data_IF_539975723940
#
_entry.id   IF_539975723940
#
_cell.length_a   1.000
_cell.length_b   1.000
_cell.length_c   1.000
_cell.angle_alpha   90.00
_cell.angle_beta   90.00
_cell.angle_gamma   90.00
#
_symmetry.space_group_name_H-M   'P 1'
#
loop_
_entity.id
_entity.type
_entity.pdbx_description
1 polymer ?
#
# COMPACT_ATOMS: atom_id res chain seq x y z
N UNK A 1 5.64 32.28 -6.82
CA UNK A 1 6.95 31.50 -6.18
C UNK A 1 6.97 30.58 -5.69
N UNK A 2 7.08 29.33 -5.57
CA UNK A 2 6.89 28.30 -4.51
C UNK A 2 8.94 27.50 -4.32
N UNK A 3 9.05 27.44 -2.90
CA UNK A 3 10.13 27.98 -2.10
C UNK A 3 10.25 27.14 -1.03
N UNK A 4 11.16 25.86 -0.96
CA UNK A 4 11.88 25.43 -0.08
C UNK A 4 11.55 26.51 1.02
N UNK A 5 11.23 26.23 1.86
CA UNK A 5 11.41 27.31 3.58
C UNK A 5 12.34 26.39 4.40
N UNK A 6 12.11 25.11 4.94
CA UNK A 6 13.29 24.58 5.34
C UNK A 6 13.21 23.46 4.61
N UNK A 7 14.04 22.87 4.75
CA UNK A 7 14.70 21.49 4.15
C UNK A 7 14.46 20.63 4.61
N UNK A 8 14.02 19.26 4.60
CA UNK A 8 13.85 17.90 5.57
C UNK A 8 15.31 18.05 6.47
N UNK A 9 15.31 17.59 7.66
CA UNK A 9 16.45 16.90 8.71
C UNK A 9 15.43 16.25 9.83
N UNK A 10 16.03 16.22 11.09
CA UNK A 10 15.79 15.40 12.31
C UNK A 10 15.09 16.70 12.95
N UNK A 11 13.63 16.21 13.53
CA UNK A 11 12.58 17.32 14.31
C UNK A 11 13.35 18.20 15.24
N UNK A 12 14.38 17.72 16.05
CA UNK A 12 14.85 18.92 16.75
C UNK A 12 15.78 19.76 16.19
N UNK A 13 16.21 19.51 14.83
CA UNK A 13 16.94 20.78 14.28
C UNK A 13 15.84 21.54 13.31
N UNK A 14 14.96 21.15 12.86
CA UNK A 14 14.17 21.16 12.09
C UNK A 14 12.56 22.60 12.43
N UNK A 15 12.24 22.20 13.76
CA UNK A 15 11.07 22.50 14.54
C UNK A 15 11.44 24.20 14.87
N UNK A 16 12.54 24.21 15.42
CA UNK A 16 12.91 25.60 15.87
C UNK A 16 13.00 26.46 14.39
N UNK A 17 13.55 26.25 12.96
CA UNK A 17 13.68 26.33 12.14
C UNK A 17 12.51 27.05 11.60
N UNK A 18 11.51 26.15 11.47
CA UNK A 18 10.67 26.31 10.96
C UNK A 18 9.54 27.44 12.11
N UNK A 19 10.15 27.54 12.97
CA UNK A 19 8.83 28.27 14.13
C UNK A 19 9.39 29.55 13.33
N UNK A 20 10.92 29.78 13.54
CA UNK A 20 11.33 31.05 12.58
C UNK A 20 11.00 31.39 11.81
N UNK A 21 10.11 30.59 10.70
CA UNK A 21 10.39 30.84 9.30
C UNK A 21 9.32 31.28 9.15
N UNK A 22 8.13 30.31 9.86
CA UNK A 22 6.31 30.98 10.17
C UNK A 22 6.29 32.56 10.31
N UNK A 23 7.08 32.67 11.32
CA UNK A 23 7.11 34.38 12.22
C UNK A 23 8.13 35.22 11.36
N UNK A 24 8.58 35.13 9.31
CA UNK A 24 9.44 36.41 9.05
C UNK A 24 8.19 35.98 7.77
N UNK A 25 7.21 35.19 7.91
CA UNK A 25 6.20 35.21 6.05
C UNK A 25 5.43 36.10 6.11
N UNK A 26 5.57 36.68 4.84
CA UNK A 26 4.82 37.62 4.72
C UNK A 26 3.86 37.16 3.35
N UNK A 27 2.63 37.20 3.83
CA UNK A 27 1.75 36.42 2.50
C UNK A 27 1.91 37.18 1.67
N UNK A 28 2.30 37.18 0.40
CA UNK A 28 2.21 38.03 -1.06
C UNK A 28 1.66 36.45 -2.18
N UNK A 29 0.73 37.10 -2.87
CA UNK A 29 0.71 37.02 -4.26
C UNK A 29 -0.69 36.18 -4.01
N UNK A 30 -0.82 34.79 -5.25
CA UNK A 30 -1.81 34.17 -5.23
C UNK A 30 -1.58 32.61 -4.90
N UNK A 31 -2.42 31.26 -4.75
CA UNK A 31 -2.44 30.37 -3.97
C UNK A 31 -2.04 29.13 -4.89
N UNK A 32 -0.73 29.55 -5.79
CA UNK A 32 -0.35 28.17 -6.67
C UNK A 32 -0.11 26.51 -5.96
N UNK A 33 -1.45 25.83 -5.58
CA UNK A 33 -1.23 24.71 -4.63
C UNK A 33 -1.09 23.42 -5.65
N UNK A 34 -1.22 23.31 -6.66
CA UNK A 34 -1.11 22.77 -7.93
C UNK A 34 0.78 22.62 -8.09
N UNK A 35 1.11 23.37 -8.51
CA UNK A 35 2.73 23.85 -8.48
C UNK A 35 3.12 23.50 -7.34
N UNK A 36 3.22 24.15 -6.62
CA UNK A 36 3.47 23.96 -4.74
C UNK A 36 3.28 22.04 -4.33
N UNK A 37 2.48 21.22 -4.82
CA UNK A 37 2.86 20.11 -4.61
C UNK A 37 3.45 19.27 -5.60
N UNK A 38 3.52 19.92 -7.11
CA UNK A 38 4.25 19.27 -8.24
C UNK A 38 6.39 18.91 -7.45
N UNK A 39 6.60 20.25 -7.06
CA UNK A 39 7.74 21.00 -6.55
C UNK A 39 8.10 19.69 -5.19
N UNK A 40 7.11 19.93 -4.79
CA UNK A 40 7.48 19.01 -2.94
C UNK A 40 7.80 17.52 -3.60
N UNK A 41 7.59 17.07 -4.71
CA UNK A 41 8.15 15.54 -4.98
C UNK A 41 9.80 15.40 -4.55
N UNK A 42 9.96 16.81 -5.05
CA UNK A 42 11.94 16.64 -5.55
C UNK A 42 12.29 16.87 -3.48
N UNK A 43 11.56 17.22 -2.73
CA UNK A 43 11.98 17.37 -1.43
C UNK A 43 12.05 16.09 -0.73
N UNK A 44 11.62 15.29 -1.15
CA UNK A 44 11.27 13.44 -0.85
C UNK A 44 13.07 12.91 -1.11
N UNK A 45 13.25 12.37 0.16
CA UNK A 45 14.82 11.22 -0.53
C UNK A 45 14.53 10.05 -0.50
N UNK A 46 14.98 9.56 -1.47
CA UNK A 46 14.60 8.06 -1.82
C UNK A 46 14.98 7.01 -0.44
N UNK A 47 14.41 6.46 -0.24
CA UNK A 47 14.50 5.60 0.85
C UNK A 47 13.08 4.24 0.60
N UNK A 48 13.70 3.45 0.97
CA UNK A 48 12.83 2.09 0.54
C UNK A 48 11.48 1.37 1.96
N UNK A 49 11.82 1.86 2.83
CA UNK A 49 10.73 2.06 4.25
C UNK A 49 10.34 3.66 4.54
N UNK A 50 10.17 4.32 3.59
CA UNK A 50 9.77 5.60 4.05
C UNK A 50 8.09 5.71 3.09
N UNK A 51 7.38 6.59 4.55
CA UNK A 51 6.57 7.20 3.97
C UNK A 51 6.32 8.48 4.28
N UNK A 52 6.02 9.11 2.84
CA UNK A 52 6.26 10.11 2.29
C UNK A 52 4.64 10.86 2.87
N UNK A 53 4.77 11.90 3.23
CA UNK A 53 3.18 12.48 3.47
C UNK A 53 3.33 14.06 3.11
N UNK A 54 2.82 14.35 2.78
CA UNK A 54 2.46 15.78 3.02
C UNK A 54 1.16 16.45 3.42
N UNK A 55 0.75 17.27 4.43
CA UNK A 55 -0.07 18.32 4.83
C UNK A 55 -0.04 19.27 4.53
N UNK A 56 -1.22 19.77 3.45
CA UNK A 56 -1.80 21.01 3.25
C UNK A 56 -2.31 21.74 3.89
N UNK A 57 -1.87 22.58 3.98
CA UNK A 57 -2.55 23.79 4.70
C UNK A 57 -2.91 25.01 4.24
N UNK A 58 -4.15 25.15 3.61
CA UNK A 58 -4.95 26.61 2.87
C UNK A 58 -6.02 27.09 3.50
N UNK A 59 -5.71 28.42 2.81
CA UNK A 59 -6.94 29.35 3.11
C UNK A 59 -7.70 29.70 1.72
N UNK A 60 -7.37 29.32 0.61
CA UNK A 60 -7.64 29.41 -0.93
C UNK A 60 -7.53 28.12 -1.61
N UNK A 61 -8.11 28.42 -2.54
CA UNK A 61 -8.04 27.52 -3.59
C UNK A 61 -7.56 27.93 -4.56
N UNK A 62 -6.94 26.62 -5.72
CA UNK A 62 -6.04 27.00 -6.51
C UNK A 62 -6.18 28.42 -7.39
N UNK A 63 -5.39 29.00 -7.23
CA UNK A 63 -6.09 30.66 -8.53
C UNK A 63 -4.41 30.73 -9.70
N UNK A 64 -4.26 29.91 -9.97
CA UNK A 64 -2.81 29.86 -10.94
C UNK A 64 -3.37 28.56 -11.88
N UNK A 65 -4.36 28.54 -12.41
CA UNK A 65 -5.14 27.74 -13.75
C UNK A 65 -4.30 25.73 -13.43
N UNK A 66 -3.76 25.86 -11.93
CA UNK A 66 -3.46 23.99 -12.13
C UNK A 66 -4.57 23.32 -11.59
N UNK A 67 -4.22 21.89 -12.16
CA UNK A 67 -5.06 21.14 -11.72
C UNK A 67 -4.64 19.90 -10.45
N UNK A 68 -4.83 20.36 -9.22
CA UNK A 68 -4.44 19.79 -7.65
C UNK A 68 -4.74 18.58 -8.12
N UNK A 69 -6.12 17.98 -8.51
CA UNK A 69 -6.00 16.71 -8.30
C UNK A 69 -5.06 15.53 -9.29
N UNK A 70 -5.08 16.29 -10.70
CA UNK A 70 -3.64 15.53 -11.54
C UNK A 70 -2.87 15.85 -10.93
N UNK A 71 -2.25 16.75 -10.44
CA UNK A 71 -0.93 16.34 -9.76
C UNK A 71 -0.60 15.22 -8.40
N UNK A 72 -1.84 15.56 -7.53
CA UNK A 72 -2.01 14.80 -6.56
C UNK A 72 -2.00 13.25 -7.08
N UNK A 73 -2.67 12.58 -8.48
CA UNK A 73 -2.55 11.43 -8.59
C UNK A 73 -1.49 10.81 -9.53
N UNK A 74 -0.35 12.13 -10.25
CA UNK A 74 0.85 12.16 -10.61
C UNK A 74 1.63 11.53 -9.24
N UNK A 75 2.04 12.04 -8.57
CA UNK A 75 2.26 12.05 -7.10
C UNK A 75 2.31 10.58 -6.18
N UNK A 76 0.86 9.81 -6.71
CA UNK A 76 0.82 8.77 -6.15
C UNK A 76 1.43 7.32 -7.43
N UNK A 77 0.98 8.31 -8.31
CA UNK A 77 1.94 7.17 -9.32
C UNK A 77 3.70 6.80 -9.26
N UNK A 78 4.27 8.21 -8.58
CA UNK A 78 5.18 7.52 -8.07
C UNK A 78 5.84 7.39 -6.99
N UNK A 79 4.70 6.83 -6.45
CA UNK A 79 5.36 6.15 -5.48
C UNK A 79 5.02 7.07 -3.84
N UNK A 80 4.79 8.13 -4.02
CA UNK A 80 4.36 8.89 -3.24
C UNK A 80 3.50 9.11 -2.40
N UNK A 81 3.12 8.42 -1.51
CA UNK A 81 1.87 8.22 -0.85
C UNK A 81 1.46 9.41 -0.42
N UNK A 82 0.85 10.16 -1.53
CA UNK A 82 0.08 11.24 -1.00
C UNK A 82 -1.53 11.07 -0.72
N UNK A 83 -1.78 10.70 0.93
CA UNK A 83 -2.85 11.44 1.27
C UNK A 83 -2.81 12.60 1.94
N UNK A 84 -2.88 13.49 0.96
CA UNK A 84 -2.34 15.08 1.71
C UNK A 84 -3.94 14.65 2.53
N UNK A 85 -3.48 15.45 3.58
CA UNK A 85 -4.70 16.00 4.73
C UNK A 85 -4.74 17.49 4.64
N UNK A 86 -6.03 18.14 3.76
CA UNK A 86 -6.18 19.13 3.32
C UNK A 86 -6.69 19.67 4.43
N UNK A 87 -6.27 20.71 5.51
CA UNK A 87 -6.82 21.66 6.09
C UNK A 87 -7.13 23.12 5.86
N UNK A 88 -8.26 23.07 5.78
CA UNK A 88 -8.90 24.43 5.01
C UNK A 88 -9.21 25.01 6.32
N UNK A 89 -8.53 26.83 6.32
CA UNK A 89 -8.82 27.56 7.08
C UNK A 89 -10.08 28.55 6.51
N UNK A 90 -11.00 28.83 7.38
CA UNK A 90 -11.80 29.56 6.81
C UNK A 90 -12.37 29.26 5.66
N UNK A 91 -12.63 28.24 4.92
CA UNK A 91 -12.99 28.33 3.78
C UNK A 91 -14.52 27.79 3.80
N UNK A 92 -15.18 28.13 2.68
CA UNK A 92 -16.82 27.71 2.79
C UNK A 92 -16.85 26.12 2.14
N UNK A 93 -17.84 25.21 2.89
CA UNK A 93 -18.03 24.25 2.79
C UNK A 93 -18.05 23.89 0.99
N UNK A 94 -18.09 24.36 0.54
CA UNK A 94 -18.74 24.25 -1.10
C UNK A 94 -16.93 23.53 -1.60
N UNK A 95 -15.95 24.14 -0.85
CA UNK A 95 -14.69 23.88 -1.68
C UNK A 95 -13.98 22.49 -0.93
N UNK A 96 -15.06 21.95 -0.43
CA UNK A 96 -14.64 20.43 0.25
C UNK A 96 -14.72 19.67 -1.26
N UNK A 97 -15.70 19.58 -2.01
CA UNK A 97 -15.59 18.58 -3.34
C UNK A 97 -14.46 18.71 -3.84
N UNK A 98 -13.84 20.34 -3.97
CA UNK A 98 -12.29 20.84 -5.01
C UNK A 98 -11.29 19.83 -4.42
N UNK A 99 -11.07 19.78 -3.20
CA UNK A 99 -10.31 19.36 -2.34
C UNK A 99 -10.24 17.23 -2.26
N UNK A 100 -11.81 16.83 -2.44
CA UNK A 100 -11.84 15.59 -2.08
C UNK A 100 -10.95 14.42 -3.27
N UNK A 101 -10.21 14.51 -4.25
CA UNK A 101 -9.49 14.32 -5.23
C UNK A 101 -8.41 13.84 -4.48
N UNK A 102 -7.73 14.69 -3.71
CA UNK A 102 -6.71 14.87 -3.30
C UNK A 102 -6.53 14.02 -2.05
N UNK A 103 -7.25 13.80 -0.88
CA UNK A 103 -7.44 13.11 0.50
C UNK A 103 -8.75 13.58 1.10
N UNK A 104 -8.21 13.59 2.43
CA UNK A 104 -9.37 13.53 3.76
C UNK A 104 -9.05 15.05 3.99
N UNK A 105 -10.30 16.13 3.72
CA UNK A 105 -10.45 17.57 4.21
C UNK A 105 -11.01 17.62 5.69
N UNK A 106 -10.29 18.54 6.11
CA UNK A 106 -10.57 19.23 7.59
C UNK A 106 -11.00 20.53 7.17
N UNK A 107 -12.23 21.07 7.50
CA UNK A 107 -12.61 22.48 7.94
C UNK A 107 -12.05 22.73 9.19
N UNK A 108 -11.47 23.44 9.07
CA UNK A 108 -11.08 24.54 10.16
C UNK A 108 -11.40 25.98 10.22
N UNK A 109 -12.94 26.62 11.39
CA UNK A 109 -13.51 27.67 10.89
C UNK A 109 -12.91 28.81 11.72
N UNK A 110 -12.23 28.14 13.07
CA UNK A 110 -11.15 29.18 14.08
C UNK A 110 -9.90 28.71 13.98
N UNK A 111 -9.17 29.39 14.68
CA UNK A 111 -8.05 29.22 15.53
C UNK A 111 -7.83 28.18 16.89
N UNK A 112 -9.03 28.07 17.26
CA UNK A 112 -9.35 27.55 18.50
C UNK A 112 -9.31 25.97 18.13
N UNK A 113 -10.30 25.39 16.66
CA UNK A 113 -10.40 24.05 15.99
C UNK A 113 -9.04 23.70 15.45
N UNK A 114 -8.37 24.67 15.22
CA UNK A 114 -6.94 24.38 14.20
C UNK A 114 -5.90 23.40 14.66
N UNK A 115 -5.80 24.21 15.91
CA UNK A 115 -4.83 22.94 16.59
C UNK A 115 -5.27 21.64 17.17
N UNK A 116 -6.52 21.28 17.34
CA UNK A 116 -6.82 19.96 17.21
C UNK A 116 -6.98 19.34 16.33
N UNK A 117 -7.51 19.96 15.19
CA UNK A 117 -7.02 19.10 13.73
C UNK A 117 -5.87 19.06 13.35
N UNK A 118 -4.85 19.61 13.68
CA UNK A 118 -3.45 19.77 13.41
C UNK A 118 -2.83 18.33 13.92
N UNK A 119 -3.47 18.15 15.53
CA UNK A 119 -2.87 17.18 15.84
C UNK A 119 -3.69 16.09 15.51
N UNK A 120 -4.89 15.85 15.37
CA UNK A 120 -5.90 15.01 14.66
C UNK A 120 -5.02 14.41 13.47
N UNK A 121 -4.68 15.35 12.75
CA UNK A 121 -4.01 14.98 11.32
C UNK A 121 -2.53 14.20 11.11
N UNK A 122 -1.72 14.96 12.48
CA UNK A 122 -0.60 14.57 12.91
C UNK A 122 -0.66 13.18 13.01
N UNK A 123 -1.59 12.88 13.79
CA UNK A 123 -1.80 11.65 14.87
C UNK A 123 -2.48 10.38 14.04
N UNK A 124 -3.07 10.66 12.87
CA UNK A 124 -3.85 9.90 12.01
C UNK A 124 -2.32 9.89 10.55
N UNK A 125 -1.42 11.11 10.70
CA UNK A 125 -0.36 10.92 9.78
C UNK A 125 0.95 9.88 9.85
N UNK A 126 0.81 9.93 11.39
CA UNK A 126 2.04 9.17 12.01
C UNK A 126 1.72 7.92 12.43
N UNK A 127 0.32 7.58 12.97
CA UNK A 127 -0.42 6.30 13.37
C UNK A 127 -0.47 5.45 12.43
N UNK A 128 -1.04 5.91 10.97
CA UNK A 128 -1.04 4.92 9.98
C UNK A 128 0.17 3.92 9.84
N UNK A 129 -0.28 3.01 10.24
CA UNK A 129 0.48 1.32 10.44
C UNK A 129 0.39 0.93 8.89
N UNK A 130 1.72 1.05 7.96
CA UNK A 130 1.31 0.48 6.66
C UNK A 130 2.11 -1.21 6.25
N UNK A 131 1.52 -1.96 5.99
CA UNK A 131 2.21 -3.14 5.64
C UNK A 131 2.18 -3.09 3.92
N UNK A 132 3.70 -3.99 3.42
CA UNK A 132 3.44 -4.86 2.20
C UNK A 132 4.00 -6.11 2.18
N UNK A 133 3.46 -7.26 1.35
CA UNK A 133 3.63 -8.46 1.60
C UNK A 133 4.32 -8.79 0.38
N UNK A 134 5.63 -8.96 0.52
CA UNK A 134 6.81 -9.15 -0.85
C UNK A 134 6.21 -11.20 -0.57
N UNK A 135 5.81 -11.62 -1.56
CA UNK A 135 5.62 -12.76 -2.33
C UNK A 135 7.11 -13.14 -3.15
N UNK A 136 7.86 -13.72 -2.79
CA UNK A 136 9.65 -13.58 -3.48
C UNK A 136 9.54 -14.96 -4.34
N UNK A 137 9.87 -14.65 -5.40
CA UNK A 137 9.96 -15.77 -6.56
C UNK A 137 11.41 -16.64 -5.93
N UNK A 138 11.68 -17.32 -7.24
CA UNK A 138 12.86 -18.28 -6.64
C UNK A 138 14.36 -17.34 -6.59
N UNK A 139 14.60 -16.06 -7.24
CA UNK A 139 15.75 -15.65 -7.19
C UNK A 139 15.30 -14.09 -6.04
N UNK A 140 14.46 -14.48 -5.15
CA UNK A 140 14.25 -13.76 -3.97
C UNK A 140 13.80 -11.88 -4.38
N UNK A 141 12.93 -12.05 -5.42
CA UNK A 141 12.26 -10.87 -6.10
C UNK A 141 11.21 -11.14 -5.78
N UNK A 142 10.30 -9.89 -5.13
CA UNK A 142 8.80 -9.65 -4.61
C UNK A 142 7.71 -9.59 -6.19
N UNK A 143 8.21 -10.80 -6.85
CA UNK A 143 7.35 -10.76 -8.35
C UNK A 143 6.18 -11.87 -8.58
N UNK A 144 6.00 -12.44 -7.27
CA UNK A 144 5.35 -13.46 -7.28
C UNK A 144 3.61 -12.73 -7.03
N UNK A 145 2.42 -12.90 -7.70
CA UNK A 145 1.34 -12.40 -6.94
C UNK A 145 -0.28 -12.59 -7.72
N UNK A 146 -1.36 -12.25 -7.58
CA UNK A 146 -2.83 -13.23 -8.01
C UNK A 146 -2.65 -14.36 -6.87
N UNK A 147 -2.78 -13.65 -5.71
CA UNK A 147 -3.08 -14.94 -4.75
C UNK A 147 -3.71 -14.75 -3.44
N UNK A 148 -4.68 -15.37 -2.93
CA UNK A 148 -5.86 -14.53 -1.69
C UNK A 148 -4.89 -14.74 -0.60
N UNK A 149 -4.69 -14.16 0.13
CA UNK A 149 -4.08 -13.93 1.91
C UNK A 149 -4.90 -13.70 3.00
N UNK A 150 -4.51 -14.53 3.95
CA UNK A 150 -5.69 -14.14 4.97
C UNK A 150 -4.51 -13.78 6.10
N UNK A 151 -4.98 -12.34 7.05
CA UNK A 151 -4.17 -12.14 8.38
C UNK A 151 -5.00 -12.67 9.45
N UNK A 152 -4.54 -13.32 10.46
CA UNK A 152 -5.46 -14.07 11.70
C UNK A 152 -4.87 -13.50 12.69
N UNK A 153 -5.36 -13.41 13.63
CA UNK A 153 -5.02 -12.96 15.07
C UNK A 153 -4.38 -13.99 15.78
N UNK A 154 -3.04 -14.20 16.14
CA UNK A 154 -2.27 -15.12 15.94
C UNK A 154 -2.85 -16.12 17.50
N UNK A 155 -3.40 -14.92 18.72
CA UNK A 155 -3.81 -15.73 19.81
C UNK A 155 -5.09 -16.00 19.90
N UNK A 156 -6.14 -15.37 18.89
CA UNK A 156 -7.21 -15.54 19.06
C UNK A 156 -7.79 -17.11 17.76
N UNK A 157 -7.27 -16.96 16.69
CA UNK A 157 -7.44 -17.57 15.74
C UNK A 157 -8.39 -17.02 14.71
N UNK A 158 -9.18 -15.53 14.71
CA UNK A 158 -10.22 -15.20 14.52
C UNK A 158 -9.35 -14.37 12.92
N UNK A 159 -10.20 -14.37 12.01
CA UNK A 159 -9.62 -13.75 10.51
C UNK A 159 -10.30 -12.47 11.45
N UNK A 160 -8.96 -11.64 10.71
CA UNK A 160 -8.84 -9.83 10.66
C UNK A 160 -8.46 -9.56 9.20
N UNK A 161 -8.23 -10.06 8.57
CA UNK A 161 -8.34 -9.61 7.43
C UNK A 161 -8.25 -10.30 6.25
N UNK A 162 -9.12 -10.26 4.54
CA UNK A 162 -8.73 -11.12 3.70
C UNK A 162 -8.35 -9.94 2.32
N UNK A 163 -7.17 -10.31 1.29
CA UNK A 163 -6.71 -9.36 0.69
C UNK A 163 -6.18 -10.38 -0.46
N UNK A 164 -6.54 -9.37 -1.60
CA UNK A 164 -5.99 -10.40 -3.01
C UNK A 164 -4.94 -9.75 -2.84
N UNK A 165 -3.52 -10.22 -2.81
CA UNK A 165 -2.37 -9.79 -3.87
C UNK A 165 -2.33 -9.52 -4.96
N UNK A 166 -2.09 -8.29 -4.96
CA UNK A 166 -1.61 -7.49 -6.27
C UNK A 166 -0.53 -6.89 -6.67
N UNK A 167 0.10 -6.65 -7.82
CA UNK A 167 1.22 -5.89 -8.04
C UNK A 167 0.70 -4.53 -8.70
N UNK A 168 1.19 -3.15 -8.52
CA UNK A 168 1.09 -2.18 -9.13
C UNK A 168 1.29 -2.30 -10.48
N UNK A 169 1.14 -1.28 -11.45
CA UNK A 169 1.56 -1.21 -12.65
C UNK A 169 3.80 -1.09 -12.43
N UNK A 170 4.07 -0.80 -11.73
CA UNK A 170 5.40 -0.95 -11.34
C UNK A 170 5.89 -2.04 -10.98
N UNK A 171 4.83 -2.86 -10.72
CA UNK A 171 5.37 -3.94 -10.31
C UNK A 171 5.78 -4.72 -8.64
N UNK A 172 5.73 -3.27 -8.05
CA UNK A 172 5.54 -3.48 -6.55
C UNK A 172 4.14 -3.49 -5.75
N UNK A 173 4.00 -5.08 -4.44
CA UNK A 173 3.20 -4.96 -4.41
C UNK A 173 1.99 -3.72 -3.41
N UNK A 174 0.99 -4.23 -3.40
CA UNK A 174 0.21 -3.43 -2.67
C UNK A 174 0.46 -2.74 -1.32
N UNK A 175 -0.17 -1.71 -1.13
CA UNK A 175 0.52 -1.32 0.51
C UNK A 175 -1.02 -1.45 0.94
N UNK A 176 -1.10 -2.10 2.17
CA UNK A 176 -2.04 -2.43 3.20
C UNK A 176 -2.08 -2.16 4.73
N UNK A 177 -3.34 -1.35 5.39
CA UNK A 177 -3.74 -0.97 6.63
C UNK A 177 -3.84 -2.18 7.62
N UNK A 178 -3.29 -2.55 8.25
CA UNK A 178 -2.81 -3.59 9.46
C UNK A 178 -2.91 -2.55 10.73
N UNK A 179 -3.54 -3.28 12.06
CA UNK A 179 -3.78 -2.90 12.96
C UNK A 179 -2.64 -2.92 14.02
N UNK A 180 -1.24 -2.66 14.66
CA UNK A 180 -0.27 -2.78 15.38
C UNK A 180 -0.28 -3.56 16.52
N UNK A 181 -1.57 -3.51 16.76
CA UNK A 181 -1.58 -3.78 18.42
C UNK A 181 -2.18 -5.47 18.16
N UNK A 182 -1.82 -5.64 17.44
CA UNK A 182 -2.48 -7.17 16.85
C UNK A 182 -0.99 -8.05 16.37
N UNK A 183 -0.66 -9.14 16.77
CA UNK A 183 0.41 -10.14 16.51
C UNK A 183 -0.75 -11.39 15.61
N UNK A 184 -0.15 -11.12 14.33
CA UNK A 184 -0.64 -12.03 13.33
C UNK A 184 -0.03 -13.51 12.40
N UNK A 185 -0.79 -13.95 12.17
CA UNK A 185 -0.36 -15.49 11.39
C UNK A 185 -1.15 -15.06 10.03
N UNK A 186 -0.08 -15.22 9.16
CA UNK A 186 -0.58 -14.74 7.45
C UNK A 186 -0.60 -16.08 7.02
N UNK A 187 -1.57 -16.31 6.16
CA UNK A 187 -2.16 -17.51 5.02
C UNK A 187 -1.92 -17.34 3.86
N UNK A 188 -1.17 -17.09 3.06
CA UNK A 188 -0.95 -17.28 1.61
C UNK A 188 -1.66 -18.66 0.85
N UNK A 189 -2.82 -18.38 0.14
CA UNK A 189 -3.42 -19.77 0.03
C UNK A 189 -2.86 -19.55 -2.01
N UNK A 190 -1.41 -19.98 -2.03
CA UNK A 190 -1.36 -20.59 -2.73
C UNK A 190 -0.92 -22.46 -2.60
N UNK A 191 -0.82 -23.29 -3.86
CA UNK A 191 -1.11 -24.86 -3.44
C UNK A 191 0.82 -25.46 -3.95
N UNK A 192 0.86 -25.97 -2.83
CA UNK A 192 0.11 -26.06 -1.10
C UNK A 192 0.23 -24.33 -0.65
N UNK A 193 -0.40 -24.32 0.28
CA UNK A 193 -0.26 -22.78 1.24
C UNK A 193 0.68 -22.80 2.17
N UNK A 194 0.99 -21.34 1.96
CA UNK A 194 2.60 -21.44 3.12
C UNK A 194 1.52 -20.30 4.23
N UNK A 195 1.99 -20.69 5.37
CA UNK A 195 1.75 -20.11 6.75
C UNK A 195 2.97 -19.35 7.07
N UNK A 196 3.03 -17.86 7.52
CA UNK A 196 3.82 -16.76 8.66
C UNK A 196 3.11 -17.00 9.38
N UNK A 197 3.99 -17.45 10.75
CA UNK A 197 3.05 -17.34 12.13
C UNK A 197 3.93 -15.86 12.60
N UNK A 198 3.04 -15.70 13.77
CA UNK A 198 3.92 -14.49 15.02
C UNK A 198 4.63 -13.14 14.38
N UNK A 199 3.62 -12.79 13.04
CA UNK A 199 3.81 -11.43 12.53
C UNK A 199 3.48 -10.33 13.40
N UNK A 200 4.67 -9.49 13.79
CA UNK A 200 4.60 -8.41 14.58
C UNK A 200 4.74 -6.67 13.46
N UNK A 201 3.69 -6.34 13.89
CA UNK A 201 3.64 -4.88 13.22
C UNK A 201 3.96 -3.59 13.65
N UNK A 202 5.19 -3.16 13.71
CA UNK A 202 5.74 -1.59 13.93
C UNK A 202 5.05 -0.66 13.82
N UNK A 203 4.22 0.05 14.66
CA UNK A 203 3.82 0.76 14.84
C UNK A 203 4.51 2.11 14.01
N UNK A 204 3.22 2.82 13.32
CA UNK A 204 3.73 4.26 12.69
C UNK A 204 5.20 4.09 11.78
N UNK A 205 5.02 2.74 11.13
CA UNK A 205 6.47 2.45 10.70
C UNK A 205 5.64 1.71 8.96
N UNK A 206 6.13 1.80 7.63
CA UNK A 206 5.94 0.67 6.49
C UNK A 206 6.33 -0.53 7.52
N UNK A 207 6.22 -1.21 7.21
CA UNK A 207 6.09 -3.18 7.94
C UNK A 207 6.51 -3.52 6.09
N UNK A 208 7.68 -4.32 6.03
CA UNK A 208 7.69 -5.41 5.06
C UNK A 208 7.47 -6.09 5.23
N UNK A 209 7.02 -7.34 4.51
CA UNK A 209 6.61 -9.10 5.62
C UNK A 209 6.75 -9.79 3.90
N UNK A 210 8.59 -10.46 4.09
CA UNK A 210 8.81 -11.34 3.14
C UNK A 210 8.03 -12.27 3.49
N UNK A 211 7.62 -13.38 2.08
CA UNK A 211 7.19 -14.42 2.31
C UNK A 211 7.52 -15.69 1.29
N UNK A 212 8.44 -16.39 1.03
CA UNK A 212 9.06 -17.54 0.01
C UNK A 212 8.03 -18.16 -0.68
N UNK A 213 7.34 -17.69 -1.75
CA UNK A 213 6.34 -18.12 -2.33
C UNK A 213 6.71 -18.31 -3.89
N UNK A 214 8.10 -19.21 -4.31
CA UNK A 214 7.86 -18.74 -5.76
C UNK A 214 7.36 -19.92 -6.41
N UNK A 215 6.32 -19.35 -7.54
CA UNK A 215 5.42 -20.65 -7.88
C UNK A 215 5.67 -20.85 -9.83
N UNK A 216 5.29 -21.70 -10.00
CA UNK A 216 5.05 -22.51 -11.85
C UNK A 216 3.60 -22.77 -11.95
N UNK A 217 3.67 -22.69 -13.24
CA UNK A 217 2.54 -23.51 -13.63
C UNK A 217 2.53 -24.42 -13.91
N UNK A 218 1.72 -25.37 -13.82
CA UNK A 218 1.55 -26.97 -14.73
C UNK A 218 0.00 -26.80 -15.20
N UNK A 219 0.44 -27.19 -16.91
CA UNK A 219 -0.65 -27.63 -17.63
C UNK A 219 -0.37 -28.89 -17.90
N UNK A 220 -1.62 -29.98 -18.05
CA UNK A 220 -2.05 -31.26 -18.75
C UNK A 220 -2.04 -31.11 -19.38
N UNK A 221 -1.63 -31.95 -20.60
CA UNK A 221 -2.50 -31.88 -22.09
C UNK A 221 -1.99 -33.49 -22.33
N UNK A 222 -3.68 -33.78 -23.37
CA UNK A 222 -3.61 -35.38 -23.37
C UNK A 222 -3.12 -35.36 -24.99
N UNK A 223 -2.44 -36.12 -25.95
CA UNK A 223 -2.04 -36.42 -26.52
C UNK A 223 -3.24 -37.60 -27.26
N UNK A 224 -3.41 -37.40 -28.58
CA UNK A 224 -4.03 -38.69 -29.09
C UNK A 224 -5.42 -38.54 -29.12
N UNK A 225 -6.68 -39.80 -29.41
CA UNK A 225 -7.56 -39.78 -29.88
C UNK A 225 -8.26 -38.86 -29.28
N UNK A 226 -9.47 -37.88 -30.03
CA UNK A 226 -10.44 -36.69 -29.57
C UNK A 226 -11.27 -37.71 -28.48
N UNK A 227 -11.27 -37.79 -27.44
CA UNK A 227 -11.73 -38.39 -26.40
C UNK A 227 -12.93 -37.17 -26.39
N UNK A 228 -14.23 -37.34 -25.58
CA UNK A 228 -14.59 -36.69 -25.00
C UNK A 228 -15.26 -36.32 -23.46
N UNK A 229 -14.03 -37.70 -23.07
CA UNK A 229 -13.44 -37.99 -21.50
C UNK A 229 -12.34 -37.11 -21.76
N UNK A 230 -12.45 -35.88 -20.48
CA UNK A 230 -11.21 -35.77 -19.95
C UNK A 230 -10.47 -36.23 -18.74
N UNK A 231 -9.97 -36.38 -18.73
CA UNK A 231 -9.56 -37.51 -16.80
C UNK A 231 -9.16 -36.01 -16.20
N UNK A 232 -9.29 -36.24 -15.02
CA UNK A 232 -8.64 -35.72 -14.04
C UNK A 232 -7.49 -35.97 -13.10
N UNK A 233 -7.11 -34.73 -12.76
CA UNK A 233 -5.96 -35.68 -12.22
C UNK A 233 -5.68 -34.94 -10.17
N UNK A 234 -5.57 -36.15 -9.78
CA UNK A 234 -4.84 -36.12 -8.17
C UNK A 234 -3.81 -35.38 -8.25
N UNK A 235 -3.06 -34.13 -7.56
CA UNK A 235 -2.49 -34.07 -7.08
C UNK A 235 -1.46 -33.89 -5.97
N UNK A 236 -0.61 -34.60 -5.49
CA UNK A 236 -0.26 -34.40 -3.73
C UNK A 236 0.99 -33.45 -4.27
N UNK A 237 1.61 -33.49 -3.10
CA UNK A 237 3.11 -33.06 -2.33
C UNK A 237 4.11 -34.70 -2.18
N UNK A 238 4.92 -34.24 -3.13
CA UNK A 238 5.82 -35.97 -3.44
C UNK A 238 5.82 -37.06 -2.07
N UNK A 239 5.59 -38.12 -2.13
CA UNK A 239 5.62 -38.98 -0.84
C UNK A 239 4.87 -38.66 0.29
N UNK A 240 3.49 -37.66 -0.09
CA UNK A 240 2.25 -37.55 1.23
C UNK A 240 0.97 -37.84 0.26
N UNK A 241 0.18 -38.46 0.99
CA UNK A 241 -1.10 -39.00 1.11
C UNK A 241 -2.10 -37.94 0.59
N UNK A 242 -1.83 -36.49 0.98
CA UNK A 242 -2.94 -35.52 1.44
C UNK A 242 -3.21 -34.94 -0.20
N UNK A 243 -4.24 -34.73 -0.50
CA UNK A 243 -4.60 -34.10 -1.73
C UNK A 243 -4.29 -32.85 -1.95
N UNK A 244 -3.04 -32.28 -2.22
CA UNK A 244 -3.11 -30.59 -2.71
C UNK A 244 -4.44 -29.97 -3.76
N UNK A 245 -4.80 -31.05 -4.73
CA UNK A 245 -5.38 -30.27 -5.67
C UNK A 245 -5.90 -31.40 -6.64
N UNK A 246 -7.25 -31.30 -7.44
CA UNK A 246 -7.61 -31.64 -8.50
C UNK A 246 -7.93 -31.19 -9.96
N UNK A 247 -6.65 -31.29 -10.45
CA UNK A 247 -6.54 -30.86 -11.95
C UNK A 247 -7.12 -31.57 -12.87
N UNK A 248 -7.76 -31.20 -13.97
CA UNK A 248 -8.70 -31.30 -15.24
C UNK A 248 -7.50 -31.39 -16.39
N UNK A 249 -7.30 -31.86 -17.40
CA UNK A 249 -6.45 -32.40 -18.16
C UNK A 249 -7.21 -30.80 -19.23
N UNK A 250 -6.49 -30.22 -19.74
CA UNK A 250 -6.04 -28.67 -20.94
C UNK A 250 -6.21 -27.67 -19.50
N UNK A 251 -6.52 -27.30 -18.22
CA UNK A 251 -6.43 -26.70 -17.53
C UNK A 251 -5.18 -26.05 -17.24
N UNK A 252 -4.73 -24.78 -16.65
CA UNK A 252 -3.45 -24.72 -16.14
C UNK A 252 -3.59 -24.08 -14.92
N UNK A 253 -3.03 -24.28 -13.70
CA UNK A 253 -2.90 -24.36 -12.45
C UNK A 253 -1.46 -23.35 -12.01
N UNK A 254 -1.41 -22.60 -10.73
CA UNK A 254 -0.29 -22.37 -10.47
C UNK A 254 -0.10 -23.08 -8.93
N UNK A 255 1.38 -23.52 -8.98
CA UNK A 255 1.95 -24.16 -7.73
C UNK A 255 3.09 -23.66 -7.24
N UNK A 256 3.13 -23.61 -6.12
CA UNK A 256 4.77 -23.36 -5.60
C UNK A 256 5.65 -24.44 -5.82
N UNK A 257 7.04 -24.30 -6.07
CA UNK A 257 7.70 -25.04 -7.22
C UNK A 257 8.34 -25.85 -6.39
N UNK A 258 8.48 -27.28 -6.49
CA UNK A 258 8.54 -28.40 -5.76
C UNK A 258 8.66 -29.56 -6.62
N UNK A 259 8.22 -30.86 -6.00
CA UNK A 259 7.97 -32.11 -6.29
C UNK A 259 6.52 -32.22 -6.08
N UNK A 260 6.36 -32.86 -6.86
CA UNK A 260 4.29 -33.11 -6.99
C UNK A 260 4.49 -34.97 -7.40
N UNK A 261 3.46 -35.89 -6.76
CA UNK A 261 2.83 -36.81 -7.28
C UNK A 261 1.47 -36.68 -7.93
N UNK A 262 1.29 -36.49 -9.07
CA UNK A 262 0.38 -36.81 -10.42
C UNK A 262 -0.22 -38.36 -10.23
N UNK A 263 -1.47 -38.53 -9.59
CA UNK A 263 -2.41 -39.75 -10.17
C UNK A 263 -3.61 -39.15 -11.16
N UNK A 264 -3.37 -40.11 -12.21
CA UNK A 264 -4.51 -40.00 -13.36
C UNK A 264 -5.26 -40.75 -13.07
N UNK A 265 -6.60 -39.91 -12.73
CA UNK A 265 -8.25 -40.75 -12.62
C UNK A 265 -8.25 -41.21 -13.78
N UNK A 266 -8.56 -42.49 -14.43
CA UNK A 266 -8.90 -43.14 -15.51
C UNK A 266 -10.19 -43.88 -15.40
#
# INVERSE_FOLDING_TARGET
>A
DTKLEVPFNVASKSAPLIKQRIQKLEPLGTTPIAYSLGESAADFTPCSNCRNIIILITEGIEECDGVPCEVSAALQKKGIFLRPFVIGVGLDVKFADVFGCMGKFYDVSNEANFKDVLNLVLTEAISQTTVQVDLLDILKKPTETDVNMTFYDSNTKQIKYNYLHTLNHRGNPDTLVLSPNITYDLMVHTIPPIEKKNITIQQGKHNVIPVDAPQGYLKLELEGALSKYFPTTVIRKKGEMNTLNIQDFGKTDKYIVGKYDLEILT
#
